data_IF_255121012989
#
_entry.id   IF_255121012989
#
_cell.length_a   1.000
_cell.length_b   1.000
_cell.length_c   1.000
_cell.angle_alpha   90.00
_cell.angle_beta   90.00
_cell.angle_gamma   90.00
#
_symmetry.space_group_name_H-M   'P 1'
#
loop_
_entity.id
_entity.type
_entity.pdbx_description
1 polymer ?
#
# COMPACT_ATOMS: atom_id res chain seq x y z
N UNK A 1 31.85 -29.73 -74.32
CA UNK A 1 30.73 -29.04 -73.37
C UNK A 1 30.93 -27.64 -73.43
N UNK A 2 29.53 -26.78 -73.70
CA UNK A 2 30.10 -25.64 -74.26
C UNK A 2 29.90 -24.72 -73.43
N UNK A 3 30.93 -23.56 -72.92
CA UNK A 3 31.14 -22.74 -72.52
C UNK A 3 29.90 -21.86 -71.45
N UNK A 4 29.20 -21.83 -72.56
CA UNK A 4 27.87 -20.67 -72.44
C UNK A 4 27.19 -21.05 -70.94
N UNK A 5 26.63 -22.81 -71.40
CA UNK A 5 25.61 -23.62 -69.94
C UNK A 5 26.59 -23.71 -68.64
N UNK A 6 28.13 -23.46 -68.90
CA UNK A 6 28.76 -23.21 -67.23
C UNK A 6 28.46 -21.49 -66.74
N UNK A 7 28.36 -20.96 -68.02
CA UNK A 7 28.28 -19.39 -67.52
C UNK A 7 26.82 -18.96 -67.31
N UNK A 8 25.91 -19.76 -67.68
CA UNK A 8 24.57 -19.13 -67.56
C UNK A 8 24.13 -20.08 -66.29
N UNK A 9 24.75 -21.11 -65.42
CA UNK A 9 24.44 -21.72 -64.41
C UNK A 9 25.65 -20.93 -63.40
N UNK A 10 26.62 -20.82 -63.51
CA UNK A 10 26.87 -19.64 -62.50
C UNK A 10 26.43 -18.33 -61.83
N UNK A 11 25.78 -17.64 -63.43
CA UNK A 11 24.79 -16.62 -63.38
C UNK A 11 23.39 -16.86 -62.34
N UNK A 12 23.02 -18.25 -62.96
CA UNK A 12 22.06 -18.39 -61.99
C UNK A 12 21.98 -18.88 -60.33
N UNK A 13 22.83 -19.74 -60.53
CA UNK A 13 23.77 -19.93 -58.46
C UNK A 13 24.03 -18.67 -58.05
N UNK A 14 24.63 -17.87 -58.86
CA UNK A 14 24.61 -16.43 -58.25
C UNK A 14 23.06 -15.45 -57.75
N UNK A 15 22.55 -15.38 -58.70
CA UNK A 15 21.05 -14.90 -58.38
C UNK A 15 20.60 -15.67 -57.40
N UNK A 16 20.53 -17.02 -57.30
CA UNK A 16 19.38 -17.50 -56.00
C UNK A 16 20.25 -17.26 -54.91
N UNK A 17 21.77 -17.28 -55.01
CA UNK A 17 22.77 -16.96 -53.85
C UNK A 17 22.35 -15.73 -53.24
N UNK A 18 22.09 -14.12 -54.36
CA UNK A 18 21.55 -13.21 -54.02
C UNK A 18 20.53 -12.90 -53.02
N UNK A 19 19.31 -13.72 -53.65
CA UNK A 19 17.42 -14.05 -53.38
C UNK A 19 17.67 -14.11 -51.78
N UNK A 20 18.50 -15.17 -51.71
CA UNK A 20 19.24 -15.99 -50.07
C UNK A 20 19.55 -14.94 -49.16
N UNK A 21 20.30 -14.03 -49.96
CA UNK A 21 21.33 -13.24 -48.80
C UNK A 21 20.25 -12.36 -48.45
N UNK A 22 19.36 -11.67 -49.39
CA UNK A 22 18.46 -10.45 -49.79
C UNK A 22 17.35 -10.74 -48.51
N UNK A 23 16.62 -12.36 -48.75
CA UNK A 23 15.74 -12.38 -47.37
C UNK A 23 16.09 -12.62 -46.58
N UNK A 24 16.93 -13.51 -45.93
CA UNK A 24 17.94 -13.32 -45.09
C UNK A 24 18.37 -12.12 -44.39
N UNK A 25 18.47 -10.62 -45.08
CA UNK A 25 19.08 -9.45 -44.52
C UNK A 25 17.63 -8.48 -43.91
N UNK A 26 16.57 -9.30 -44.81
CA UNK A 26 15.64 -8.74 -44.25
C UNK A 26 14.77 -9.48 -43.43
N UNK A 27 15.40 -10.67 -42.89
CA UNK A 27 14.84 -11.29 -41.40
C UNK A 27 15.62 -10.73 -40.28
N UNK A 28 16.89 -10.42 -40.76
CA UNK A 28 17.57 -9.69 -39.37
C UNK A 28 17.71 -8.25 -39.06
N UNK A 29 16.36 -7.66 -39.82
CA UNK A 29 16.23 -6.00 -40.04
C UNK A 29 14.96 -6.34 -39.07
N UNK A 30 14.16 -7.19 -39.54
CA UNK A 30 13.42 -7.70 -38.08
C UNK A 30 13.38 -7.48 -36.22
N UNK A 31 14.43 -8.65 -36.97
CA UNK A 31 15.04 -8.56 -35.13
C UNK A 31 15.60 -7.78 -34.82
N UNK A 32 16.37 -6.94 -35.79
CA UNK A 32 17.13 -5.50 -34.99
C UNK A 32 15.82 -4.72 -34.47
N UNK A 33 14.61 -4.25 -35.87
CA UNK A 33 13.70 -3.43 -35.02
C UNK A 33 13.05 -4.40 -33.98
N UNK A 34 12.80 -5.61 -33.66
CA UNK A 34 12.30 -6.05 -32.61
C UNK A 34 13.23 -5.68 -31.07
N UNK A 35 14.34 -5.24 -31.17
CA UNK A 35 15.53 -5.48 -30.47
C UNK A 35 15.20 -3.54 -29.74
N UNK A 36 15.22 -3.06 -30.43
CA UNK A 36 15.05 -1.46 -30.60
C UNK A 36 13.69 -1.46 -29.47
N UNK A 37 12.84 -2.01 -29.98
CA UNK A 37 11.57 -2.48 -28.95
C UNK A 37 11.79 -2.24 -27.42
N UNK A 38 12.79 -3.42 -27.22
CA UNK A 38 13.16 -3.93 -25.93
C UNK A 38 14.37 -2.80 -25.11
N UNK A 39 15.00 -1.78 -26.05
CA UNK A 39 15.71 -0.86 -25.54
C UNK A 39 14.90 0.30 -25.06
N UNK A 40 13.68 0.52 -25.72
CA UNK A 40 12.91 1.78 -25.57
C UNK A 40 12.35 1.34 -23.69
N UNK A 41 11.83 -0.04 -23.56
CA UNK A 41 11.22 -0.39 -22.63
C UNK A 41 12.07 -0.50 -21.47
N UNK A 42 13.52 -0.73 -21.82
CA UNK A 42 14.64 -0.62 -20.83
C UNK A 42 14.49 0.43 -20.42
N UNK A 43 14.41 1.44 -20.83
CA UNK A 43 14.36 3.18 -20.62
C UNK A 43 13.59 3.18 -19.97
N UNK A 44 11.79 3.05 -20.36
CA UNK A 44 10.79 3.07 -19.45
C UNK A 44 10.82 2.81 -17.99
N UNK A 45 11.21 1.56 -18.02
CA UNK A 45 11.80 0.99 -16.50
C UNK A 45 12.52 1.06 -15.49
N UNK A 46 13.62 1.94 -15.99
CA UNK A 46 15.14 2.91 -15.68
C UNK A 46 14.04 4.13 -15.65
N UNK A 47 13.22 5.13 -16.20
CA UNK A 47 12.49 5.99 -15.58
C UNK A 47 11.50 6.05 -14.55
N UNK A 48 11.16 4.35 -14.63
CA UNK A 48 10.29 4.49 -13.42
C UNK A 48 10.98 3.71 -12.19
N UNK A 49 12.30 3.56 -12.48
CA UNK A 49 13.14 2.66 -11.36
C UNK A 49 12.98 4.15 -10.59
N UNK A 50 13.86 5.12 -11.63
CA UNK A 50 14.47 6.37 -10.77
C UNK A 50 12.84 7.46 -10.32
N UNK A 51 11.49 7.09 -10.57
CA UNK A 51 10.70 8.54 -10.41
C UNK A 51 10.51 7.95 -9.48
N UNK A 52 10.00 6.45 -9.12
CA UNK A 52 9.95 5.66 -7.88
C UNK A 52 11.28 5.70 -6.62
N UNK A 53 12.41 5.78 -6.82
CA UNK A 53 13.56 6.47 -5.55
C UNK A 53 13.59 7.00 -5.36
N UNK A 54 13.13 8.65 -6.44
CA UNK A 54 13.07 10.06 -6.11
C UNK A 54 11.91 9.74 -5.17
N UNK A 55 10.95 9.42 -5.51
CA UNK A 55 9.36 9.61 -4.53
C UNK A 55 9.43 8.50 -3.03
N UNK A 56 10.12 7.95 -3.17
CA UNK A 56 10.45 6.82 -2.24
C UNK A 56 11.69 7.55 -1.17
N UNK A 57 12.62 8.29 -1.38
CA UNK A 57 14.04 8.33 -0.45
C UNK A 57 13.27 9.96 -0.32
N UNK A 58 12.95 11.03 -0.93
CA UNK A 58 12.47 12.17 -0.68
C UNK A 58 11.53 12.12 0.58
N UNK A 59 10.62 11.35 0.20
CA UNK A 59 8.84 11.31 0.95
C UNK A 59 9.38 10.79 2.64
N UNK A 60 9.97 9.61 2.37
CA UNK A 60 10.89 9.38 3.66
C UNK A 60 11.77 9.93 4.55
N UNK A 61 12.85 10.55 3.86
CA UNK A 61 13.58 11.28 4.87
C UNK A 61 12.50 12.52 5.15
N UNK A 62 11.45 13.20 4.46
CA UNK A 62 10.91 13.97 4.95
C UNK A 62 9.77 13.61 6.18
N UNK A 63 9.71 12.36 5.89
CA UNK A 63 8.64 11.75 7.39
C UNK A 63 9.83 11.59 8.39
N UNK A 64 11.19 11.13 8.01
CA UNK A 64 12.16 10.85 9.29
C UNK A 64 12.40 12.51 9.94
N UNK A 65 12.44 13.51 8.98
CA UNK A 65 13.07 14.93 9.41
C UNK A 65 11.60 14.78 10.53
N UNK A 66 10.24 15.02 10.18
CA UNK A 66 9.48 15.61 10.35
C UNK A 66 9.29 14.91 12.70
N UNK A 67 9.33 13.49 12.04
CA UNK A 67 9.24 12.52 13.69
C UNK A 67 10.52 13.66 14.20
N UNK A 68 11.68 13.36 13.78
CA UNK A 68 12.50 13.91 14.48
C UNK A 68 12.39 15.29 15.23
N UNK A 69 11.61 16.26 14.51
CA UNK A 69 11.46 17.48 14.88
C UNK A 69 10.69 17.33 16.13
N UNK A 70 9.47 16.67 15.99
CA UNK A 70 7.91 16.41 17.46
C UNK A 70 8.65 15.56 18.07
N UNK A 71 9.56 14.78 18.24
CA UNK A 71 10.96 13.95 18.84
C UNK A 71 11.60 15.22 20.24
N UNK A 72 12.11 16.26 19.18
CA UNK A 72 12.62 17.36 19.83
C UNK A 72 11.94 17.72 20.86
N UNK A 73 10.73 18.40 20.09
CA UNK A 73 9.61 18.74 20.39
C UNK A 73 9.27 18.45 21.69
N UNK A 74 9.01 17.14 22.03
CA UNK A 74 8.57 16.28 23.12
C UNK A 74 9.77 16.31 24.31
N UNK A 75 10.80 16.31 24.11
CA UNK A 75 12.21 15.92 24.65
C UNK A 75 12.00 17.65 25.37
N UNK A 76 11.77 18.73 24.74
CA UNK A 76 11.88 19.74 25.63
C UNK A 76 10.73 20.15 25.98
N UNK A 77 9.77 19.90 25.76
CA UNK A 77 8.43 19.69 26.83
C UNK A 77 8.85 19.26 28.25
N UNK A 78 9.54 18.00 27.88
CA UNK A 78 9.57 16.90 29.00
C UNK A 78 10.77 17.72 30.47
N UNK A 79 12.04 18.05 29.11
CA UNK A 79 13.03 18.86 29.69
C UNK A 79 13.16 20.16 30.61
N UNK A 80 11.46 20.57 30.52
CA UNK A 80 11.32 21.37 31.55
C UNK A 80 10.62 21.31 32.17
N UNK A 81 11.54 21.61 33.48
CA UNK A 81 10.87 21.02 35.01
C UNK A 81 10.05 21.73 35.38
N UNK A 82 8.84 20.93 35.92
CA UNK A 82 7.82 21.39 36.37
C UNK A 82 7.88 22.43 38.08
N UNK A 83 8.68 23.49 37.90
CA UNK A 83 8.27 24.04 39.30
C UNK A 83 7.27 24.44 39.50
N UNK A 84 5.83 23.63 39.77
CA UNK A 84 4.68 24.18 40.76
C UNK A 84 4.23 22.67 41.10
N UNK A 85 3.48 23.23 42.48
CA UNK A 85 2.76 22.13 42.52
C UNK A 85 1.14 22.72 42.68
N UNK A 86 0.83 22.23 41.17
CA UNK A 86 -0.26 22.54 41.27
C UNK A 86 -1.34 20.99 40.86
N UNK A 87 -2.01 20.48 41.67
CA UNK A 87 -3.03 19.70 42.04
C UNK A 87 -3.92 19.15 40.52
N UNK A 88 -3.03 18.80 40.02
CA UNK A 88 -3.69 18.10 38.41
C UNK A 88 -3.92 16.61 38.67
N UNK A 89 -5.66 16.51 38.91
CA UNK A 89 -6.08 15.14 38.86
C UNK A 89 -5.43 14.12 38.06
N UNK A 90 -4.29 13.14 38.20
CA UNK A 90 -3.84 12.15 37.59
C UNK A 90 -5.14 11.32 36.96
N UNK A 91 -5.68 11.70 36.23
CA UNK A 91 -6.41 10.66 35.15
C UNK A 91 -4.92 9.54 34.79
N UNK A 92 -4.43 8.82 35.64
CA UNK A 92 -5.94 7.73 36.30
C UNK A 92 -5.27 6.33 35.50
N UNK A 93 -3.76 6.32 35.51
CA UNK A 93 -3.53 4.85 35.89
C UNK A 93 -4.44 4.34 37.48
N UNK A 94 -5.56 4.03 37.06
CA UNK A 94 -6.12 3.44 38.07
C UNK A 94 -6.92 2.36 37.78
N UNK A 95 -6.64 1.29 38.51
CA UNK A 95 -7.31 -0.12 38.34
C UNK A 95 -8.52 -0.54 37.19
N UNK A 96 -8.14 -1.71 36.40
CA UNK A 96 -8.67 -2.99 36.58
C UNK A 96 -9.78 -2.79 37.94
N UNK A 97 -10.58 -1.89 37.97
CA UNK A 97 -12.28 -1.76 38.01
C UNK A 97 -12.54 -2.17 36.59
N UNK A 98 -13.23 -2.36 36.60
CA UNK A 98 -14.32 -2.69 35.72
C UNK A 98 -13.78 -2.55 34.38
N UNK A 99 -12.97 -3.42 33.28
CA UNK A 99 -13.29 -2.88 32.09
C UNK A 99 -14.15 -2.54 31.14
N UNK A 100 -14.88 -1.37 31.28
CA UNK A 100 -15.58 -0.94 30.57
C UNK A 100 -16.12 -1.58 28.70
N UNK A 101 -17.15 -2.32 28.39
CA UNK A 101 -17.18 -2.92 27.24
C UNK A 101 -16.94 -1.81 26.08
N UNK A 102 -17.06 -0.63 26.12
CA UNK A 102 -16.80 0.44 24.98
C UNK A 102 -14.87 -0.07 24.84
N UNK A 103 -14.16 0.39 25.90
CA UNK A 103 -13.01 0.65 26.05
C UNK A 103 -12.04 -0.99 25.25
N UNK A 104 -12.46 -2.16 25.51
CA UNK A 104 -12.08 -3.15 25.26
C UNK A 104 -12.57 -3.29 23.34
N UNK A 105 -13.63 -2.94 22.91
CA UNK A 105 -14.07 -2.57 21.67
C UNK A 105 -12.99 -2.02 21.07
N UNK A 106 -12.95 -0.77 21.77
CA UNK A 106 -11.85 0.17 20.95
C UNK A 106 -10.39 -0.64 20.91
N UNK A 107 -10.03 -1.15 22.03
CA UNK A 107 -8.56 -1.90 22.15
C UNK A 107 -8.51 -2.59 20.93
N UNK A 108 -9.78 -3.76 20.54
CA UNK A 108 -9.75 -4.48 19.58
C UNK A 108 -9.46 -3.96 18.24
N UNK A 109 -10.16 -3.01 17.78
CA UNK A 109 -10.42 -2.72 16.61
C UNK A 109 -9.32 -1.89 16.61
N UNK A 110 -8.63 -1.16 17.18
CA UNK A 110 -7.25 -0.65 17.17
C UNK A 110 -6.36 -1.70 16.74
N UNK A 111 -6.21 -2.55 17.60
CA UNK A 111 -5.28 -4.23 17.22
C UNK A 111 -5.62 -4.78 16.13
N UNK A 112 -6.89 -4.30 15.24
CA UNK A 112 -7.32 -5.21 14.13
C UNK A 112 -6.64 -4.05 12.72
N UNK A 113 -6.10 -2.75 13.25
CA UNK A 113 -5.60 -1.67 12.51
C UNK A 113 -6.52 -0.52 11.91
N UNK A 114 -8.06 -0.71 12.43
CA UNK A 114 -8.96 0.56 12.70
C UNK A 114 -8.40 1.94 13.20
N UNK A 115 -8.40 2.65 12.80
CA UNK A 115 -8.59 4.47 13.28
C UNK A 115 -9.91 4.92 13.07
N UNK A 116 -9.64 6.09 14.02
CA UNK A 116 -10.69 6.97 14.44
C UNK A 116 -12.16 6.31 14.67
N UNK A 117 -12.04 5.12 15.48
CA UNK A 117 -13.48 4.47 15.59
C UNK A 117 -14.37 5.16 17.12
N UNK A 118 -15.83 5.33 16.03
CA UNK A 118 -16.95 5.81 16.76
C UNK A 118 -17.81 4.49 17.14
N UNK A 119 -18.23 4.73 18.24
CA UNK A 119 -19.39 3.79 19.06
C UNK A 119 -20.60 4.60 18.84
N UNK A 120 -21.60 4.12 17.91
CA UNK A 120 -23.06 5.03 17.39
C UNK A 120 -23.90 4.37 18.65
N UNK A 121 -24.12 3.24 18.89
CA UNK A 121 -24.50 2.70 20.07
C UNK A 121 -24.73 3.03 21.65
N UNK A 122 -26.12 3.02 21.97
CA UNK A 122 -25.99 3.00 23.48
C UNK A 122 -24.98 1.77 23.99
N UNK A 123 -24.63 2.43 25.05
CA UNK A 123 -23.85 0.83 25.65
C UNK A 123 -24.14 1.15 27.41
N UNK A 124 -24.82 2.04 28.10
CA UNK A 124 -25.42 2.35 29.26
C UNK A 124 -26.17 1.44 29.82
N UNK A 125 -25.85 0.71 30.82
CA UNK A 125 -26.91 -0.26 31.50
C UNK A 125 -26.80 -1.34 30.96
N UNK A 126 -26.06 -1.99 29.70
CA UNK A 126 -26.21 -3.17 28.97
C UNK A 126 -25.15 -4.02 30.01
N UNK A 127 -25.43 -5.72 30.24
CA UNK A 127 -24.91 -6.16 31.15
C UNK A 127 -23.91 -6.54 30.22
N UNK A 128 -22.84 -6.11 30.59
CA UNK A 128 -21.11 -7.24 29.94
C UNK A 128 -21.46 -8.52 29.65
N UNK A 129 -22.07 -9.04 30.24
CA UNK A 129 -22.37 -11.10 29.82
C UNK A 129 -23.45 -11.77 28.77
N UNK A 130 -24.19 -10.24 28.51
CA UNK A 130 -24.87 -10.51 27.56
C UNK A 130 -24.68 -10.53 26.04
N UNK A 131 -24.63 -11.01 24.93
CA UNK A 131 -24.43 -10.54 23.55
C UNK A 131 -25.08 -9.44 22.94
N UNK A 132 -24.42 -8.63 23.16
CA UNK A 132 -24.59 -6.89 22.62
C UNK A 132 -24.10 -6.63 21.42
N UNK A 133 -24.89 -6.49 20.56
CA UNK A 133 -24.43 -5.75 19.12
C UNK A 133 -24.56 -4.19 19.13
N UNK A 134 -23.22 -3.92 18.54
CA UNK A 134 -22.57 -2.78 18.80
C UNK A 134 -22.51 -2.51 17.80
N UNK A 135 -22.74 -1.26 17.12
CA UNK A 135 -22.79 -0.43 15.40
C UNK A 135 -21.59 1.03 16.04
N UNK A 136 -20.60 0.86 14.95
CA UNK A 136 -19.00 1.17 15.25
C UNK A 136 -19.18 1.97 13.63
N UNK A 137 -18.48 3.00 13.87
CA UNK A 137 -17.98 3.66 12.59
C UNK A 137 -16.73 3.72 12.86
N UNK A 138 -15.58 3.26 11.56
CA UNK A 138 -14.26 3.35 11.91
C UNK A 138 -13.72 3.98 10.62
N UNK A 139 -12.16 4.02 10.81
CA UNK A 139 -11.27 4.01 9.37
C UNK A 139 -10.25 3.51 9.51
N UNK A 140 -10.14 2.47 8.40
CA UNK A 140 -8.88 1.76 8.07
C UNK A 140 -8.34 1.63 6.95
N UNK A 141 -7.08 2.42 6.84
CA UNK A 141 -6.22 2.88 6.15
C UNK A 141 -6.84 4.19 5.43
N UNK A 142 -7.56 5.30 5.88
CA UNK A 142 -7.76 6.12 5.11
C UNK A 142 -9.37 5.87 5.07
N UNK A 143 -10.02 4.86 4.42
CA UNK A 143 -10.82 4.26 4.08
C UNK A 143 -12.59 4.51 5.60
N UNK A 144 -13.72 5.04 4.80
CA UNK A 144 -14.57 5.12 6.22
C UNK A 144 -15.41 3.48 6.26
N UNK A 145 -14.99 3.13 7.11
CA UNK A 145 -16.08 1.67 7.22
C UNK A 145 -16.94 1.67 8.59
N UNK A 146 -17.92 1.08 8.35
CA UNK A 146 -19.42 0.96 9.03
C UNK A 146 -20.00 0.00 8.72
N UNK A 147 -20.39 -0.92 10.35
CA UNK A 147 -20.77 -2.14 10.48
C UNK A 147 -21.64 -2.05 11.67
N UNK A 148 -21.16 -3.58 12.45
CA UNK A 148 -21.95 -3.97 13.60
C UNK A 148 -21.09 -5.37 14.13
N UNK A 149 -21.05 -5.12 15.02
CA UNK A 149 -19.93 -6.47 15.77
C UNK A 149 -20.82 -6.82 16.75
N UNK A 150 -20.86 -8.08 17.36
CA UNK A 150 -21.51 -8.78 18.56
C UNK A 150 -20.63 -9.09 19.19
N UNK A 151 -20.46 -8.41 20.71
CA UNK A 151 -19.23 -8.85 21.80
C UNK A 151 -20.09 -9.62 22.75
N UNK A 152 -19.92 -10.46 23.33
CA UNK A 152 -19.83 -10.72 24.81
C UNK A 152 -18.95 -11.10 25.70
N UNK A 153 -18.64 -11.04 27.34
CA UNK A 153 -17.51 -10.84 27.89
C UNK A 153 -16.67 -10.65 27.56
N UNK A 154 -16.60 -9.23 26.73
CA UNK A 154 -14.99 -8.86 26.20
C UNK A 154 -14.34 -9.96 25.00
N UNK A 155 -15.29 -10.69 24.58
CA UNK A 155 -14.69 -11.28 23.46
C UNK A 155 -15.78 -11.10 21.68
N UNK A 156 -15.21 -10.50 20.71
CA UNK A 156 -15.80 -10.22 19.89
C UNK A 156 -16.59 -11.58 18.81
N UNK A 157 -17.55 -12.03 19.08
CA UNK A 157 -17.91 -13.34 18.57
C UNK A 157 -18.22 -13.02 17.06
N UNK A 158 -18.69 -11.47 16.29
CA UNK A 158 -18.64 -11.77 15.14
C UNK A 158 -18.98 -10.17 14.63
N UNK A 159 -18.43 -10.12 13.74
CA UNK A 159 -17.52 -8.30 12.79
C UNK A 159 -18.46 -8.87 11.22
N UNK A 160 -19.58 -7.89 11.35
CA UNK A 160 -19.86 -7.70 9.98
C UNK A 160 -19.64 -5.85 9.75
N UNK A 161 -18.02 -5.51 9.33
CA UNK A 161 -17.92 -4.29 8.74
C UNK A 161 -17.69 -4.41 7.08
N UNK A 162 -18.37 -3.25 6.73
CA UNK A 162 -18.68 -2.94 5.49
C UNK A 162 -17.52 -1.34 5.12
N UNK A 163 -16.81 -1.36 3.95
CA UNK A 163 -16.13 0.02 3.44
C UNK A 163 -17.42 0.64 2.48
N UNK A 164 -17.96 1.62 3.58
CA UNK A 164 -18.49 2.55 2.45
C UNK A 164 -17.81 3.27 1.56
N UNK A 165 -17.91 1.80 0.32
CA UNK A 165 -17.74 1.85 -1.28
C UNK A 165 -18.68 2.82 -1.23
N UNK A 166 -19.45 4.17 -1.41
CA UNK A 166 -20.48 4.79 -2.20
C UNK A 166 -19.61 4.71 -3.80
N UNK A 167 -20.64 3.41 -4.27
CA UNK A 167 -20.82 3.43 -6.19
C UNK A 167 -21.90 4.83 -6.50
N UNK A 168 -20.35 5.47 -6.48
CA UNK A 168 -20.93 6.60 -7.81
C UNK A 168 -21.21 6.16 -9.03
N UNK A 169 -22.34 6.28 -9.38
CA UNK A 169 -22.64 5.86 -11.38
C UNK A 169 -21.97 6.91 -11.52
#
# INVERSE_FOLDING_TARGET
MTPLLQFSLTFVTLIVLAIILYTRLGRYERYLKDLEGISELNERLRELCNGLQSLGTKRIETQVADLQVVLMEIRDLLARPQEAPLEVPVMGASTALETSLPQLVLGRLTQLGYERISIVSDLEGVDPHSAVRVVVEASRGGMPVKGSLVVRGGEILEMDLKSSYTTFP
#
